data_IF_160494172229
#
_entry.id   IF_160494172229
#
_cell.length_a   1.000
_cell.length_b   1.000
_cell.length_c   1.000
_cell.angle_alpha   90.00
_cell.angle_beta   90.00
_cell.angle_gamma   90.00
#
_symmetry.space_group_name_H-M   'P 1'
#
loop_
_entity.id
_entity.type
_entity.pdbx_description
1 polymer ?
#
# COMPACT_ATOMS: atom_id res chain seq x y z
N UNK A 1 -11.33 28.18 -5.56
CA UNK A 1 -12.43 28.34 -5.19
C UNK A 1 -12.97 26.49 -5.47
N UNK A 2 -13.59 26.19 -4.37
CA UNK A 2 -13.43 25.07 -3.84
C UNK A 2 -14.68 24.78 -4.82
N UNK A 3 -14.67 23.49 -5.56
CA UNK A 3 -15.77 22.61 -6.04
C UNK A 3 -16.86 21.95 -4.73
N UNK A 4 -17.85 22.70 -4.75
CA UNK A 4 -18.44 22.07 -3.64
C UNK A 4 -18.82 20.37 -4.21
N UNK A 5 -18.67 19.29 -3.51
CA UNK A 5 -18.68 18.04 -3.71
C UNK A 5 -19.84 17.62 -3.56
N UNK A 6 -20.58 16.61 -4.41
CA UNK A 6 -21.71 16.00 -4.01
C UNK A 6 -21.58 15.21 -2.95
N UNK A 7 -23.18 14.75 -2.43
CA UNK A 7 -23.50 14.29 -1.38
C UNK A 7 -22.71 12.27 -1.91
N UNK A 8 -23.07 12.44 -2.88
CA UNK A 8 -22.65 10.95 -3.41
C UNK A 8 -21.19 10.87 -3.51
N UNK A 9 -20.69 11.66 -4.34
CA UNK A 9 -19.06 11.43 -4.74
C UNK A 9 -18.29 11.60 -3.13
N UNK A 10 -18.87 12.64 -2.01
CA UNK A 10 -18.41 12.61 -0.76
C UNK A 10 -18.58 10.96 -0.29
N UNK A 11 -19.70 10.52 -0.01
CA UNK A 11 -19.79 9.21 0.40
C UNK A 11 -18.59 7.81 -0.43
N UNK A 12 -18.28 7.98 -1.76
CA UNK A 12 -17.83 6.93 -2.28
C UNK A 12 -15.85 7.36 -1.82
N UNK A 13 -16.00 8.95 -1.59
CA UNK A 13 -14.75 9.11 -1.41
C UNK A 13 -14.07 8.67 0.37
N UNK A 14 -15.26 8.72 1.16
CA UNK A 14 -14.82 8.59 2.60
C UNK A 14 -15.10 6.91 2.81
N UNK A 15 -15.93 6.18 1.63
CA UNK A 15 -16.15 4.46 1.56
C UNK A 15 -14.26 4.15 0.95
N UNK A 16 -14.19 4.84 0.46
CA UNK A 16 -12.73 4.17 -0.44
C UNK A 16 -11.54 4.52 0.84
N UNK A 17 -11.70 5.54 1.31
CA UNK A 17 -10.50 6.30 2.25
C UNK A 17 -10.75 5.23 3.19
N UNK A 18 -11.56 4.69 3.35
CA UNK A 18 -11.82 3.20 4.84
C UNK A 18 -11.44 2.07 3.68
N UNK A 19 -10.81 1.90 2.66
CA UNK A 19 -10.64 0.60 2.05
C UNK A 19 -11.92 -0.39 2.02
N UNK A 20 -13.06 0.37 2.11
CA UNK A 20 -14.28 -0.18 1.94
C UNK A 20 -14.64 -0.59 0.76
N UNK A 21 -15.31 -1.87 0.26
CA UNK A 21 -15.62 -1.94 -1.32
C UNK A 21 -17.47 -2.07 -0.68
N UNK A 22 -17.92 -1.51 -2.06
CA UNK A 22 -19.44 -1.53 -1.93
C UNK A 22 -19.90 -2.28 -1.39
N UNK A 23 -19.96 -3.75 -1.74
CA UNK A 23 -20.41 -4.73 -1.05
C UNK A 23 -20.29 -4.81 0.60
N UNK A 24 -18.84 -4.57 0.85
CA UNK A 24 -18.62 -4.25 2.35
C UNK A 24 -19.78 -3.31 2.84
N UNK A 25 -19.46 -2.23 2.34
CA UNK A 25 -20.20 -1.13 2.84
C UNK A 25 -21.56 -1.50 2.87
N UNK A 26 -22.47 -2.06 1.72
CA UNK A 26 -23.68 -2.56 1.19
C UNK A 26 -24.02 -3.28 2.66
N UNK A 27 -22.93 -4.50 3.24
CA UNK A 27 -23.89 -5.17 4.37
C UNK A 27 -23.56 -4.51 5.71
N UNK A 28 -22.38 -3.75 5.78
CA UNK A 28 -22.85 -2.86 7.05
C UNK A 28 -24.02 -1.72 7.14
N UNK A 29 -24.91 -1.48 6.00
CA UNK A 29 -25.85 -0.78 5.77
C UNK A 29 -27.05 -1.61 5.47
N UNK A 30 -26.99 -2.84 5.83
CA UNK A 30 -28.26 -3.53 4.76
C UNK A 30 -28.62 -3.29 3.51
N UNK A 31 -28.24 -2.95 3.04
CA UNK A 31 -28.68 -1.92 1.49
C UNK A 31 -27.52 -3.36 0.49
N UNK A 32 -28.27 -3.22 -0.85
CA UNK A 32 -27.79 -4.06 -1.81
C UNK A 32 -26.64 -3.11 -2.40
N UNK A 33 -25.35 -3.58 -3.23
CA UNK A 33 -24.09 -2.77 -3.59
C UNK A 33 -24.68 -1.79 -4.49
N UNK A 34 -26.00 -2.51 -5.30
CA UNK A 34 -26.23 -1.45 -6.61
C UNK A 34 -26.86 -0.20 -5.75
N UNK A 35 -27.96 -0.10 -4.72
CA UNK A 35 -28.21 0.52 -3.98
C UNK A 35 -26.93 2.19 -3.41
N UNK A 36 -25.63 1.46 -3.01
CA UNK A 36 -24.83 2.52 -3.04
C UNK A 36 -24.72 2.87 -3.94
N UNK A 37 -23.69 2.07 -5.17
CA UNK A 37 -23.94 2.82 -6.56
C UNK A 37 -24.68 3.77 -6.73
N UNK A 38 -26.16 3.50 -6.73
CA UNK A 38 -26.80 4.63 -7.10
C UNK A 38 -26.51 6.38 -6.34
N UNK A 39 -26.34 5.63 -4.61
CA UNK A 39 -26.33 6.56 -4.04
C UNK A 39 -25.25 7.49 -4.45
N UNK A 40 -24.11 7.05 -4.63
CA UNK A 40 -22.96 7.62 -4.76
C UNK A 40 -22.78 8.03 -6.13
N UNK A 41 -23.62 8.26 -7.27
CA UNK A 41 -24.16 8.98 -8.52
C UNK A 41 -24.74 9.83 -8.02
N UNK A 42 -25.35 9.88 -6.53
CA UNK A 42 -26.50 10.96 -6.39
C UNK A 42 -28.05 10.78 -7.41
N UNK A 43 -28.19 9.23 -7.96
CA UNK A 43 -29.21 8.77 -8.55
C UNK A 43 -30.20 8.53 -7.70
N UNK A 44 -29.87 7.98 -6.22
CA UNK A 44 -30.72 7.88 -5.25
C UNK A 44 -30.37 8.65 -3.89
N UNK A 45 -31.14 8.87 -3.32
CA UNK A 45 -31.51 9.62 -1.87
C UNK A 45 -31.25 8.24 -1.03
N UNK A 46 -30.75 8.15 0.12
CA UNK A 46 -31.25 7.62 1.28
C UNK A 46 -32.37 7.70 2.43
N UNK A 47 -32.73 6.60 2.28
CA UNK A 47 -33.65 6.85 3.71
C UNK A 47 -32.94 7.68 5.06
N UNK A 48 -33.97 7.85 6.03
CA UNK A 48 -33.46 9.12 7.16
C UNK A 48 -32.56 7.20 8.11
N UNK A 49 -32.81 5.87 8.16
CA UNK A 49 -32.29 5.31 8.83
C UNK A 49 -31.27 4.24 8.05
N UNK A 50 -31.23 4.79 6.51
CA UNK A 50 -29.85 3.95 6.11
C UNK A 50 -28.64 5.57 5.86
N UNK A 51 -28.86 6.53 6.35
CA UNK A 51 -28.24 7.79 6.25
C UNK A 51 -27.80 7.59 7.70
N UNK A 52 -28.01 7.39 8.39
CA UNK A 52 -27.50 7.26 9.98
C UNK A 52 -26.94 6.07 10.17
N UNK A 53 -27.26 4.61 8.93
CA UNK A 53 -26.16 3.77 8.73
C UNK A 53 -25.00 3.66 8.17
N UNK A 54 -25.15 4.89 7.58
CA UNK A 54 -24.27 5.41 6.52
C UNK A 54 -23.24 6.30 7.10
N UNK A 55 -23.38 6.95 8.23
CA UNK A 55 -23.07 7.97 9.31
C UNK A 55 -22.17 6.84 10.12
N UNK A 56 -22.70 5.65 10.29
CA UNK A 56 -21.92 4.58 11.54
C UNK A 56 -20.96 4.37 10.84
N UNK A 57 -20.98 3.36 9.28
CA UNK A 57 -20.43 2.63 9.07
C UNK A 57 -18.84 3.60 8.20
N UNK A 58 -19.33 4.22 7.69
CA UNK A 58 -18.62 5.42 7.15
C UNK A 58 -17.61 6.47 8.58
N UNK A 59 -17.95 6.44 9.88
CA UNK A 59 -17.11 6.09 11.07
C UNK A 59 -17.20 8.01 11.06
N UNK A 60 -18.55 8.57 10.64
CA UNK A 60 -18.36 10.14 10.78
C UNK A 60 -18.10 10.24 12.54
N UNK A 61 -17.50 11.61 12.73
CA UNK A 61 -17.65 11.90 14.01
C UNK A 61 -18.56 13.03 14.05
N UNK A 62 -18.92 12.92 15.47
CA UNK A 62 -20.08 13.45 16.22
C UNK A 62 -20.37 14.86 15.91
N UNK A 63 -19.11 15.62 15.73
CA UNK A 63 -19.51 17.20 15.23
C UNK A 63 -19.98 17.15 14.14
N UNK A 64 -19.69 16.59 13.09
CA UNK A 64 -19.82 16.43 11.38
C UNK A 64 -21.68 14.94 11.43
N UNK A 65 -21.83 14.44 12.40
CA UNK A 65 -22.99 13.30 12.25
C UNK A 65 -23.99 14.17 11.71
N UNK A 66 -24.70 15.74 12.32
CA UNK A 66 -25.67 16.12 12.09
C UNK A 66 -25.67 17.11 10.53
N UNK A 67 -24.33 17.71 9.59
CA UNK A 67 -24.44 18.15 8.88
C UNK A 67 -23.93 17.45 7.51
N UNK A 68 -24.12 15.63 8.11
CA UNK A 68 -23.84 14.67 7.10
C UNK A 68 -25.52 14.18 7.06
N UNK A 69 -26.05 13.80 8.09
CA UNK A 69 -27.70 13.27 7.79
C UNK A 69 -28.44 15.12 6.94
N UNK A 70 -28.07 16.11 7.20
CA UNK A 70 -29.25 17.26 6.65
C UNK A 70 -28.22 16.80 4.76
N UNK A 71 -26.88 16.78 4.57
CA UNK A 71 -26.61 16.54 2.93
C UNK A 71 -27.03 15.08 2.76
N UNK A 72 -26.79 14.42 3.41
CA UNK A 72 -27.80 12.87 2.63
C UNK A 72 -29.35 13.38 2.37
N UNK A 73 -30.05 13.78 2.82
CA UNK A 73 -31.41 14.57 3.04
C UNK A 73 -31.65 15.68 1.95
N UNK A 74 -30.65 16.02 1.31
CA UNK A 74 -30.66 17.19 0.45
C UNK A 74 -30.60 18.43 0.65
N UNK A 75 -30.17 18.58 1.99
CA UNK A 75 -30.80 19.91 2.41
C UNK A 75 -28.96 20.69 1.99
N UNK A 76 -29.22 22.09 1.68
CA UNK A 76 -28.31 23.27 1.62
C UNK A 76 -27.71 23.23 2.81
N UNK A 77 -26.42 22.50 2.84
CA UNK A 77 -25.87 23.14 4.35
C UNK A 77 -24.42 24.08 3.42
N UNK A 78 -24.52 25.59 4.61
CA UNK A 78 -23.74 26.71 4.37
C UNK A 78 -22.21 26.51 4.31
N UNK A 79 -21.78 25.25 5.37
CA UNK A 79 -20.23 24.84 5.34
C UNK A 79 -20.80 23.54 4.73
N UNK A 80 -19.91 23.19 3.77
CA UNK A 80 -19.46 21.39 2.87
C UNK A 80 -18.71 20.89 4.20
N UNK A 81 -19.44 19.72 4.29
CA UNK A 81 -18.76 18.54 5.45
C UNK A 81 -17.41 19.00 4.66
N UNK A 82 -16.42 18.93 5.89
CA UNK A 82 -15.44 18.84 5.64
C UNK A 82 -15.12 17.94 5.90
N UNK A 83 -14.63 17.27 4.59
CA UNK A 83 -14.35 15.29 4.54
C UNK A 83 -12.74 15.47 5.48
N UNK A 84 -12.93 14.75 6.53
CA UNK A 84 -11.65 15.03 7.13
C UNK A 84 -10.30 14.63 6.30
N UNK A 85 -10.25 13.85 5.12
CA UNK A 85 -8.83 13.08 4.60
C UNK A 85 -9.32 13.58 3.38
N UNK A 86 -10.17 14.62 2.48
CA UNK A 86 -9.86 15.75 0.94
C UNK A 86 -9.02 16.41 0.75
N UNK A 87 -7.81 17.06 2.19
CA UNK A 87 -6.79 17.08 1.66
C UNK A 87 -5.65 16.66 1.97
N UNK A 88 -5.93 15.12 2.12
CA UNK A 88 -4.99 14.76 2.06
C UNK A 88 -4.39 13.74 0.17
N UNK A 89 -5.44 13.43 -0.43
CA UNK A 89 -5.49 12.60 -1.53
C UNK A 89 -4.54 13.90 -2.60
N UNK A 90 -3.80 13.26 -3.41
CA UNK A 90 -3.39 13.54 -4.43
C UNK A 90 -4.31 13.92 -5.75
N UNK A 91 -4.38 14.97 -6.59
CA UNK A 91 -5.40 15.07 -7.78
C UNK A 91 -5.67 14.43 -8.44
N UNK A 92 -4.47 13.14 -8.49
CA UNK A 92 -4.55 11.71 -9.55
C UNK A 92 -5.20 11.05 -9.17
N UNK A 93 -5.39 11.19 -8.12
CA UNK A 93 -6.30 9.56 -7.14
C UNK A 93 -7.77 10.22 -7.04
N UNK A 94 -8.21 11.67 -7.23
CA UNK A 94 -9.13 11.74 -6.94
C UNK A 94 -10.38 11.57 -8.61
N UNK A 95 -9.56 11.45 -9.63
CA UNK A 95 -9.82 11.95 -11.22
C UNK A 95 -10.84 10.41 -11.47
N UNK A 96 -10.79 10.13 -10.55
CA UNK A 96 -11.05 8.29 -11.65
C UNK A 96 -12.47 7.52 -11.55
N UNK A 97 -13.03 7.05 -12.26
CA UNK A 97 -14.53 6.13 -12.40
C UNK A 97 -13.42 4.86 -12.43
N UNK A 98 -13.90 4.09 -11.43
CA UNK A 98 -13.22 2.87 -11.00
C UNK A 98 -13.55 1.37 -11.60
N UNK A 99 -14.76 1.46 -12.55
CA UNK A 99 -15.63 -0.22 -12.69
C UNK A 99 -14.75 -0.52 -14.26
N UNK A 100 -14.01 0.08 -14.46
CA UNK A 100 -13.51 -0.09 -15.75
C UNK A 100 -12.71 -1.22 -16.11
N UNK A 101 -11.62 -0.92 -15.02
CA UNK A 101 -10.22 -1.81 -15.13
C UNK A 101 -10.24 -3.49 -14.45
N UNK A 102 -11.53 -3.68 -13.40
CA UNK A 102 -11.63 -4.76 -13.02
C UNK A 102 -11.58 -5.78 -13.69
N UNK A 103 -11.94 -6.27 -15.28
CA UNK A 103 -12.67 -6.84 -16.45
C UNK A 103 -11.34 -7.67 -17.13
N UNK A 104 -9.99 -7.18 -16.89
CA UNK A 104 -9.36 -7.95 -17.89
C UNK A 104 -8.67 -9.18 -17.16
N UNK A 105 -8.98 -9.51 -16.08
CA UNK A 105 -8.71 -10.64 -16.05
C UNK A 105 -8.78 -11.76 -16.98
N UNK A 106 -7.16 -11.98 -17.30
CA UNK A 106 -7.04 -13.33 -18.20
C UNK A 106 -6.87 -14.38 -17.10
N UNK A 107 -8.15 -15.48 -17.39
CA UNK A 107 -7.61 -16.42 -16.52
C UNK A 107 -6.41 -17.30 -16.56
N UNK A 108 -5.84 -17.55 -15.52
CA UNK A 108 -4.58 -18.00 -14.89
C UNK A 108 -4.68 -19.15 -14.80
N UNK A 109 -4.59 -20.27 -15.85
CA UNK A 109 -4.88 -21.51 -14.96
C UNK A 109 -3.84 -22.46 -14.17
N UNK A 110 -3.87 -21.99 -13.13
CA UNK A 110 -2.78 -22.12 -11.52
C UNK A 110 -3.96 -21.80 -10.33
N UNK A 111 -4.97 -22.26 -10.76
CA UNK A 111 -5.85 -22.59 -9.43
C UNK A 111 -5.24 -23.25 -8.12
N UNK A 112 -4.51 -24.21 -8.20
CA UNK A 112 -3.74 -25.08 -7.34
C UNK A 112 -2.91 -24.65 -6.66
N UNK A 113 -1.40 -23.38 -7.39
CA UNK A 113 -0.94 -22.97 -6.79
C UNK A 113 -1.23 -21.65 -6.20
N UNK A 114 -2.12 -20.93 -6.84
CA UNK A 114 -2.74 -19.83 -5.76
C UNK A 114 -3.58 -20.22 -5.02
N UNK A 115 -4.31 -21.10 -4.75
CA UNK A 115 -4.88 -21.39 -3.21
C UNK A 115 -3.98 -22.05 -2.29
N UNK A 116 -2.81 -22.66 -3.11
CA UNK A 116 -1.79 -22.86 -1.67
C UNK A 116 -1.10 -21.69 -1.22
N UNK A 117 -0.68 -20.37 -2.19
CA UNK A 117 -0.48 -19.11 -2.19
C UNK A 117 -1.59 -18.60 -1.36
N UNK A 118 -2.49 -18.54 -1.24
CA UNK A 118 -3.48 -17.71 -0.64
C UNK A 118 -3.46 -18.50 1.22
N UNK A 119 -3.87 -19.86 1.17
CA UNK A 119 -3.31 -20.41 3.10
C UNK A 119 -1.83 -20.18 3.15
N UNK A 120 -0.72 -19.85 2.81
CA UNK A 120 0.12 -19.32 3.21
C UNK A 120 -0.15 -17.64 3.31
N UNK A 121 -0.62 -16.92 2.80
CA UNK A 121 -1.09 -15.53 3.52
C UNK A 121 -2.37 -15.55 4.77
N UNK A 122 -2.93 -16.20 4.86
CA UNK A 122 -3.84 -16.47 5.59
C UNK A 122 -3.10 -16.80 6.70
N UNK A 123 -2.23 -17.90 7.21
CA UNK A 123 -0.91 -17.68 8.03
C UNK A 123 -0.28 -16.98 8.15
N UNK A 124 0.18 -16.20 7.31
CA UNK A 124 0.92 -14.90 7.86
C UNK A 124 -0.21 -13.68 8.45
N UNK A 125 -1.47 -13.83 7.88
CA UNK A 125 -2.34 -12.79 8.42
C UNK A 125 -2.49 -13.42 9.90
N UNK A 126 -2.32 -14.52 10.26
CA UNK A 126 -2.94 -15.01 11.46
C UNK A 126 -1.45 -15.15 12.55
N UNK A 127 -0.54 -14.10 12.18
CA UNK A 127 1.14 -14.11 12.38
C UNK A 127 2.10 -14.95 12.53
N UNK A 128 1.79 -15.93 11.72
CA UNK A 128 2.43 -16.99 10.90
C UNK A 128 3.14 -16.35 9.55
N UNK A 129 4.41 -15.08 9.89
CA UNK A 129 4.41 -14.49 8.69
C UNK A 129 6.20 -15.41 8.45
N UNK A 130 6.38 -15.11 6.98
CA UNK A 130 7.01 -16.06 6.66
C UNK A 130 7.48 -15.46 4.82
N UNK A 131 8.08 -16.39 4.28
CA UNK A 131 8.73 -16.18 2.96
C UNK A 131 7.80 -17.40 2.17
N UNK A 132 8.32 -17.20 0.76
CA UNK A 132 7.55 -17.81 -0.30
C UNK A 132 8.09 -18.01 -1.62
N UNK A 133 8.88 -18.98 -1.91
CA UNK A 133 9.48 -18.78 -3.47
C UNK A 133 8.32 -19.52 -4.86
N UNK A 134 8.42 -18.69 -5.76
CA UNK A 134 7.89 -19.47 -6.68
C UNK A 134 8.75 -19.32 -8.02
N UNK A 135 9.76 -20.17 -7.87
CA UNK A 135 10.39 -21.18 -9.05
C UNK A 135 9.45 -21.89 -10.28
N UNK A 136 10.26 -21.75 -11.61
CA UNK A 136 10.24 -21.81 -12.83
C UNK A 136 11.04 -21.25 -14.22
N UNK A 137 10.37 -21.72 -15.00
CA UNK A 137 11.38 -21.65 -16.62
C UNK A 137 10.88 -19.86 -16.91
N UNK A 138 11.89 -19.64 -18.02
CA UNK A 138 11.24 -18.26 -18.57
C UNK A 138 10.17 -18.34 -19.39
N UNK A 139 9.27 -17.17 -18.88
CA UNK A 139 7.71 -17.38 -19.76
C UNK A 139 6.74 -18.28 -19.59
N UNK A 140 7.31 -19.22 -18.15
CA UNK A 140 6.22 -19.73 -17.49
C UNK A 140 5.07 -19.16 -16.88
N UNK A 141 4.89 -18.25 -16.92
CA UNK A 141 3.72 -17.15 -16.06
C UNK A 141 4.31 -16.69 -14.82
N UNK A 142 4.98 -16.79 -14.27
CA UNK A 142 5.14 -16.63 -12.88
C UNK A 142 5.02 -15.06 -12.35
N UNK A 143 5.45 -14.19 -13.16
CA UNK A 143 5.06 -12.69 -12.31
C UNK A 143 3.77 -12.39 -12.98
N UNK A 144 3.02 -13.46 -13.72
CA UNK A 144 1.46 -13.36 -14.06
C UNK A 144 0.94 -13.94 -12.47
N UNK A 145 1.44 -15.15 -12.25
CA UNK A 145 1.02 -15.80 -11.18
C UNK A 145 0.74 -15.44 -9.94
N UNK A 146 1.73 -14.46 -9.49
CA UNK A 146 1.86 -13.42 -8.71
C UNK A 146 1.11 -12.06 -9.10
N UNK A 147 0.84 -11.28 -9.65
CA UNK A 147 0.28 -10.69 -9.93
C UNK A 147 -1.28 -10.93 -9.48
N UNK A 148 -1.93 -12.03 -10.02
CA UNK A 148 -3.48 -12.49 -10.11
C UNK A 148 -3.12 -12.92 -8.25
N UNK A 149 -2.02 -13.20 -7.95
CA UNK A 149 -2.33 -13.39 -6.11
C UNK A 149 -2.16 -12.61 -5.24
N UNK A 150 -1.46 -11.25 -5.58
CA UNK A 150 -1.61 -10.14 -5.21
C UNK A 150 -3.40 -9.62 -5.36
N UNK A 151 -3.75 -9.71 -6.65
CA UNK A 151 -4.89 -8.97 -6.83
C UNK A 151 -6.34 -9.69 -6.18
N UNK A 152 -6.27 -11.15 -6.20
CA UNK A 152 -7.17 -11.53 -5.57
C UNK A 152 -6.85 -11.60 -3.90
N UNK A 153 -6.05 -11.46 -3.63
CA UNK A 153 -5.78 -11.17 -1.74
C UNK A 153 -6.10 -9.75 -1.64
N UNK A 154 -5.53 -8.66 -2.56
CA UNK A 154 -6.16 -7.43 -2.13
C UNK A 154 -7.90 -7.45 -1.96
N UNK A 155 -8.54 -7.85 -2.91
CA UNK A 155 -10.60 -8.41 -3.05
C UNK A 155 -10.38 -9.54 -1.91
N UNK A 156 -9.79 -9.59 -1.18
CA UNK A 156 -10.46 -10.46 -0.24
C UNK A 156 -10.11 -10.22 1.34
N UNK A 157 -9.13 -9.28 1.06
CA UNK A 157 -8.59 -8.88 2.45
C UNK A 157 -8.61 -7.24 2.55
N UNK A 158 -9.27 -6.31 2.97
CA UNK A 158 -10.00 -4.98 2.94
C UNK A 158 -8.44 -4.03 3.26
N UNK A 159 -7.87 -4.89 4.56
CA UNK A 159 -6.90 -4.34 4.97
C UNK A 159 -5.53 -4.93 4.90
N UNK A 160 -4.88 -5.44 4.10
CA UNK A 160 -3.90 -6.12 3.20
C UNK A 160 -2.78 -5.01 2.38
N UNK A 161 -1.90 -4.59 2.56
CA UNK A 161 -0.92 -3.58 1.94
C UNK A 161 -0.20 -4.73 1.12
N UNK A 162 0.01 -4.42 -0.29
CA UNK A 162 0.90 -4.86 -1.16
C UNK A 162 2.07 -3.81 -1.52
N UNK A 163 3.45 -4.57 -1.68
CA UNK A 163 4.21 -3.87 -2.22
C UNK A 163 5.31 -4.20 -3.12
N UNK A 164 5.63 -4.21 -4.66
CA UNK A 164 6.24 -4.94 -4.83
C UNK A 164 7.70 -4.16 -5.45
N UNK A 165 9.14 -4.83 -5.23
CA UNK A 165 10.17 -4.65 -6.21
C UNK A 165 10.49 -5.36 -7.38
N UNK A 166 11.24 -4.90 -8.12
CA UNK A 166 11.46 -6.19 -9.30
C UNK A 166 13.29 -5.49 -9.21
N UNK A 167 14.13 -7.21 -9.10
CA UNK A 167 15.67 -6.89 -9.37
C UNK A 167 15.93 -6.83 -10.58
N UNK A 168 17.15 -5.47 -11.07
CA UNK A 168 17.72 -5.39 -12.12
C UNK A 168 19.10 -5.80 -12.25
N UNK A 169 19.54 -6.13 -13.45
CA UNK A 169 21.26 -5.97 -13.80
C UNK A 169 22.00 -5.17 -14.52
N UNK A 170 21.29 -3.95 -14.42
CA UNK A 170 21.53 -2.85 -15.65
C UNK A 170 22.96 -2.81 -16.00
N UNK A 171 23.82 -3.01 -15.30
CA UNK A 171 25.40 -2.68 -15.23
C UNK A 171 26.18 -3.77 -14.66
N UNK A 172 25.82 -5.10 -14.35
CA UNK A 172 26.38 -5.94 -13.29
C UNK A 172 25.77 -6.13 -12.30
N UNK A 173 26.44 -6.22 -11.57
CA UNK A 173 25.87 -6.78 -9.78
C UNK A 173 24.47 -5.29 -9.18
N UNK A 174 23.39 -5.53 -9.84
CA UNK A 174 22.25 -4.66 -9.51
C UNK A 174 22.37 -4.03 -8.84
N UNK A 175 21.71 -2.59 -8.84
CA UNK A 175 21.66 -1.43 -7.88
C UNK A 175 21.21 -1.71 -6.35
N UNK A 176 22.05 -1.12 -5.46
CA UNK A 176 22.35 -1.84 -3.96
C UNK A 176 20.61 -1.87 -3.34
N UNK A 177 20.07 -2.89 -2.78
CA UNK A 177 19.15 -2.75 -2.15
C UNK A 177 17.71 -3.10 -3.26
N UNK A 178 17.60 -2.87 -4.58
CA UNK A 178 16.61 -1.69 -5.12
C UNK A 178 15.45 -2.26 -4.85
N UNK A 179 15.02 -3.65 -4.78
CA UNK A 179 13.61 -4.05 -4.76
C UNK A 179 13.41 -4.06 -3.32
N UNK A 180 13.86 -3.32 -2.40
CA UNK A 180 13.51 -3.23 -1.25
C UNK A 180 13.47 -1.42 -0.85
N UNK A 181 13.89 -0.56 -1.94
CA UNK A 181 14.26 0.46 -1.88
C UNK A 181 12.82 0.95 -2.62
N UNK A 182 12.27 0.45 -3.57
CA UNK A 182 11.11 0.38 -4.50
C UNK A 182 9.84 -0.02 -3.17
N UNK A 183 9.93 -1.00 -2.87
CA UNK A 183 9.14 -1.62 -1.81
C UNK A 183 9.02 -0.49 -0.41
N UNK A 184 9.91 0.16 -0.33
CA UNK A 184 9.69 0.92 1.01
C UNK A 184 9.30 2.58 0.61
N UNK A 185 9.80 2.63 -1.08
CA UNK A 185 9.16 4.14 -1.84
C UNK A 185 7.71 3.90 -2.02
N UNK A 186 6.96 2.86 -2.42
CA UNK A 186 5.55 2.51 -2.34
C UNK A 186 4.70 2.57 -1.45
N UNK A 187 5.90 1.66 -0.08
CA UNK A 187 4.65 1.74 1.11
C UNK A 187 4.67 3.51 1.65
N UNK A 188 5.42 4.18 1.16
CA UNK A 188 6.17 6.00 1.61
C UNK A 188 5.08 6.72 0.82
N UNK A 189 4.05 6.40 -0.17
CA UNK A 189 3.24 6.93 -1.34
C UNK A 189 4.09 7.20 -2.67
N UNK A 190 4.98 6.76 -3.01
CA UNK A 190 5.73 6.57 -4.50
C UNK A 190 4.95 5.86 -5.09
N UNK A 191 3.73 6.21 -5.78
CA UNK A 191 2.79 5.66 -6.74
C UNK A 191 2.38 6.11 -7.21
N UNK A 192 2.93 7.51 -7.66
CA UNK A 192 2.15 8.13 -9.24
C UNK A 192 3.05 7.71 -10.53
N UNK A 193 4.38 7.33 -10.75
CA UNK A 193 4.64 6.69 -12.00
C UNK A 193 3.97 5.45 -11.89
N UNK A 194 3.69 4.80 -11.51
CA UNK A 194 3.22 3.31 -11.18
C UNK A 194 1.43 3.47 -11.70
N UNK A 195 1.34 4.47 -11.50
CA UNK A 195 -0.32 4.94 -11.42
C UNK A 195 -0.60 5.15 -13.06
N UNK A 196 0.27 6.65 -13.23
CA UNK A 196 0.37 6.84 -14.74
C UNK A 196 0.42 5.85 -15.77
N UNK A 197 1.30 4.74 -15.49
CA UNK A 197 1.80 3.82 -16.36
C UNK A 197 0.76 2.51 -16.15
N UNK A 198 -0.33 2.80 -15.60
CA UNK A 198 -1.44 1.96 -15.55
C UNK A 198 -1.57 0.63 -14.60
N UNK A 199 -0.30 0.28 -14.01
CA UNK A 199 0.27 -0.71 -13.07
C UNK A 199 -0.32 -0.84 -12.30
N UNK A 200 -1.27 -0.43 -11.65
CA UNK A 200 -1.93 0.14 -10.26
C UNK A 200 -2.89 0.15 -10.10
N UNK A 201 -4.52 -0.45 -9.78
CA UNK A 201 -5.67 -0.37 -9.52
C UNK A 201 -5.83 0.45 -8.34
N UNK A 202 -6.96 1.41 -8.96
CA UNK A 202 -6.85 3.07 -8.03
C UNK A 202 -7.20 2.67 -5.94
N UNK A 203 -7.79 1.51 -6.22
CA UNK A 203 -8.58 1.37 -4.43
C UNK A 203 -6.71 1.10 -4.11
N UNK A 204 -5.98 -0.19 -4.75
CA UNK A 204 -4.49 -0.27 -4.44
C UNK A 204 -3.99 1.10 -3.95
N UNK A 205 -3.64 1.69 -4.74
CA UNK A 205 -3.24 3.04 -5.08
C UNK A 205 -3.30 3.78 -3.53
N UNK A 206 -5.33 4.33 -3.42
CA UNK A 206 -5.54 4.70 -2.19
C UNK A 206 -5.09 4.06 -0.84
N UNK A 207 -4.76 2.62 -1.27
CA UNK A 207 -4.30 2.04 0.63
C UNK A 207 -2.84 2.54 0.64
N UNK A 208 -2.19 2.24 -0.04
CA UNK A 208 -1.02 3.01 0.09
C UNK A 208 -0.79 4.00 0.40
N UNK A 209 -1.76 5.23 -0.57
CA UNK A 209 -1.66 6.68 0.07
C UNK A 209 -1.98 6.35 1.48
N UNK A 210 -3.19 6.18 1.46
CA UNK A 210 -3.57 6.59 3.40
C UNK A 210 -2.66 5.39 3.79
N UNK A 211 -1.59 4.72 3.98
CA UNK A 211 -0.49 4.40 4.77
C UNK A 211 0.86 5.46 5.24
N UNK A 212 0.36 6.35 4.23
CA UNK A 212 1.61 7.37 4.19
C UNK A 212 1.92 8.25 5.45
N UNK A 213 1.22 8.51 6.51
CA UNK A 213 1.29 8.97 7.86
C UNK A 213 2.17 8.06 8.96
N UNK A 214 1.28 6.98 8.50
CA UNK A 214 1.90 5.31 9.13
C UNK A 214 3.28 5.26 8.92
N UNK A 215 3.61 5.18 7.57
CA UNK A 215 5.35 4.75 6.94
C UNK A 215 5.87 5.85 7.41
N UNK A 216 5.56 7.21 7.35
CA UNK A 216 6.48 8.23 8.05
C UNK A 216 6.89 8.01 9.62
N UNK A 217 5.90 7.51 9.96
CA UNK A 217 5.86 7.88 11.48
C UNK A 217 6.76 6.49 11.66
N UNK A 218 6.72 5.45 11.47
CA UNK A 218 7.89 3.97 11.47
C UNK A 218 9.19 4.49 10.84
N UNK A 219 9.34 5.38 10.11
CA UNK A 219 10.48 5.74 9.29
C UNK A 219 11.29 6.33 10.79
N UNK A 220 10.52 7.34 11.07
CA UNK A 220 11.02 8.16 12.02
C UNK A 220 11.45 7.77 13.37
N UNK A 221 10.53 6.65 14.06
CA UNK A 221 10.74 6.27 15.14
C UNK A 221 11.93 4.99 15.56
N UNK A 222 11.59 4.25 14.00
CA UNK A 222 12.31 2.97 13.64
C UNK A 222 13.49 2.65 12.99
N UNK A 223 13.49 3.49 12.04
CA UNK A 223 14.68 3.47 11.34
C UNK A 223 15.04 4.67 9.93
N UNK A 224 15.38 5.76 11.09
CA UNK A 224 15.52 7.19 10.73
C UNK A 224 16.98 7.49 9.69
N UNK A 225 17.49 6.26 9.71
CA UNK A 225 18.92 6.23 8.46
C UNK A 225 18.58 5.60 7.14
N UNK A 226 17.05 5.24 6.72
CA UNK A 226 17.00 4.24 6.24
C UNK A 226 16.57 5.84 4.88
N UNK A 227 16.67 7.11 5.36
CA UNK A 227 16.60 7.86 4.55
C UNK A 227 18.15 8.69 4.35
N UNK A 228 18.28 8.99 2.65
CA UNK A 228 19.05 8.34 2.14
C UNK A 228 19.96 7.69 1.53
N UNK A 229 19.84 6.11 2.62
CA UNK A 229 20.28 5.01 2.05
C UNK A 229 19.17 4.33 0.98
N UNK A 230 17.80 4.50 1.80
CA UNK A 230 16.54 3.48 0.78
C UNK A 230 16.01 4.24 0.03
N UNK A 231 15.30 5.56 0.96
CA UNK A 231 14.27 7.07 0.32
C UNK A 231 15.28 8.07 0.31
N UNK A 232 14.68 8.70 -0.60
CA UNK A 232 15.46 10.01 -0.75
C UNK A 232 14.52 11.27 0.01
N UNK A 233 14.96 11.85 1.23
CA UNK A 233 14.36 12.44 2.22
C UNK A 233 13.78 13.25 1.73
N UNK A 234 13.82 13.74 0.57
CA UNK A 234 13.08 15.21 -0.38
C UNK A 234 11.98 15.27 -0.72
N UNK A 235 12.01 13.15 -1.54
CA UNK A 235 11.02 13.11 -2.07
C UNK A 235 10.20 12.33 -1.05
N UNK A 236 10.58 11.91 0.68
CA UNK A 236 9.77 11.32 1.77
C UNK A 236 8.73 12.53 1.56
N UNK A 237 9.90 13.75 2.12
CA UNK A 237 8.79 14.81 2.20
C UNK A 237 7.84 15.25 1.82
N UNK A 238 8.01 15.81 0.77
CA UNK A 238 6.85 16.21 -0.03
C UNK A 238 5.87 15.35 -0.12
N UNK A 239 6.07 14.05 -0.10
CA UNK A 239 4.62 13.03 0.00
C UNK A 239 4.21 13.12 1.13
N UNK A 240 5.05 13.33 2.55
CA UNK A 240 4.53 13.53 3.97
C UNK A 240 3.71 14.38 3.98
N UNK A 241 3.70 15.97 3.33
CA UNK A 241 3.33 17.41 3.30
C UNK A 241 1.82 16.92 2.62
N UNK A 242 2.08 16.05 1.34
CA UNK A 242 1.22 16.35 0.68
C UNK A 242 0.12 15.19 1.42
N UNK A 243 0.63 14.24 2.43
CA UNK A 243 -0.50 12.98 2.96
C UNK A 243 -0.85 14.16 4.59
N UNK A 244 -0.57 15.49 4.50
CA UNK A 244 -0.79 15.93 5.68
C UNK A 244 -1.98 15.60 6.47
N UNK A 245 -1.75 15.72 8.18
CA UNK A 245 -3.51 15.64 8.34
C UNK A 245 -3.02 16.66 9.82
N UNK A 246 -3.97 16.97 10.35
CA UNK A 246 -4.12 17.49 11.79
C UNK A 246 -3.52 16.64 12.58
N UNK A 247 -3.33 15.41 12.40
CA UNK A 247 -2.88 14.05 13.64
C UNK A 247 -1.22 13.98 13.49
N UNK A 248 -0.73 13.62 11.86
CA UNK A 248 0.59 13.96 11.62
C UNK A 248 1.76 15.02 11.63
N UNK A 249 1.46 16.63 11.98
CA UNK A 249 2.12 17.63 11.78
C UNK A 249 3.51 17.35 12.26
N UNK A 250 3.20 16.79 13.83
CA UNK A 250 4.30 16.64 14.35
C UNK A 250 5.45 15.64 13.33
N UNK A 251 5.14 15.10 13.23
CA UNK A 251 5.83 13.91 12.54
C UNK A 251 6.54 14.36 11.21
N UNK A 252 5.64 15.10 10.01
CA UNK A 252 6.29 15.94 9.62
C UNK A 252 7.02 17.42 10.13
N UNK A 253 7.05 17.66 10.82
CA UNK A 253 8.45 18.98 11.71
C UNK A 253 9.74 18.11 11.81
N UNK A 254 9.25 16.80 12.64
CA UNK A 254 10.41 15.89 12.64
C UNK A 254 11.08 15.31 11.46
N UNK A 255 10.51 14.78 10.41
CA UNK A 255 10.96 14.56 9.11
C UNK A 255 11.98 15.72 8.85
N UNK A 256 11.10 17.11 8.78
CA UNK A 256 11.58 17.77 7.55
C UNK A 256 13.19 18.35 8.53
N UNK A 257 13.38 18.54 9.82
CA UNK A 257 14.42 18.62 10.73
C UNK A 257 15.40 17.15 10.27
N UNK A 258 15.04 15.87 10.15
CA UNK A 258 15.77 15.00 10.04
C UNK A 258 16.65 15.43 8.09
N UNK A 259 15.44 15.60 7.32
CA UNK A 259 16.28 15.72 6.33
C UNK A 259 17.26 17.08 5.87
N UNK A 260 16.65 18.29 6.96
CA UNK A 260 17.72 19.09 6.63
C UNK A 260 19.25 19.03 7.62
N UNK A 261 18.91 18.46 8.35
CA UNK A 261 20.50 17.67 9.68
C UNK A 261 20.82 16.53 7.99
N UNK A 262 20.46 15.83 7.23
CA UNK A 262 21.01 15.28 6.41
C UNK A 262 21.83 15.90 5.03
N UNK A 263 21.00 16.84 4.66
CA UNK A 263 21.47 17.76 3.88
C UNK A 263 22.89 18.42 4.09
N UNK A 264 22.85 18.96 5.34
CA UNK A 264 24.18 19.66 5.87
C UNK A 264 25.46 18.14 6.01
N UNK A 265 25.08 17.17 6.93
CA UNK A 265 25.71 16.29 7.32
C UNK A 265 25.64 15.32 6.12
N UNK A 266 26.33 14.70 5.07
CA UNK A 266 26.16 13.44 4.50
C UNK A 266 26.59 12.15 5.58
N UNK A 267 25.98 11.48 5.26
CA UNK A 267 25.70 10.30 6.25
C UNK A 267 27.14 10.13 7.14
N UNK A 268 27.43 9.86 8.32
CA UNK A 268 28.43 9.23 9.11
C UNK A 268 28.55 8.13 8.17
N UNK A 269 30.05 8.40 7.92
CA UNK A 269 31.24 6.78 7.51
C UNK A 269 30.13 5.36 7.74
N UNK A 270 29.39 5.04 6.38
CA UNK A 270 28.62 3.53 6.24
C UNK A 270 28.25 2.79 7.71
N UNK A 271 26.91 3.36 8.29
CA UNK A 271 26.03 2.38 9.02
C UNK A 271 26.43 1.13 8.53
N UNK A 272 26.85 0.13 9.33
CA UNK A 272 26.73 -1.20 9.21
C UNK A 272 26.11 -1.73 9.21
N UNK A 273 26.03 -2.47 7.78
CA UNK A 273 24.78 -3.49 7.19
C UNK A 273 24.18 -4.06 8.42
N UNK A 274 24.45 -4.69 9.09
CA UNK A 274 23.84 -5.10 10.87
C UNK A 274 22.56 -4.16 10.67
N UNK A 275 23.06 -2.74 11.17
CA UNK A 275 22.18 -1.81 11.87
C UNK A 275 21.02 -1.85 10.78
N UNK A 276 21.57 -1.42 9.41
CA UNK A 276 20.61 -1.20 8.45
C UNK A 276 19.66 -2.19 8.23
N UNK A 277 19.97 -3.39 8.89
CA UNK A 277 19.13 -4.77 7.98
C UNK A 277 17.73 -4.75 9.50
N UNK A 278 18.42 -4.27 10.13
CA UNK A 278 17.71 -3.91 11.91
C UNK A 278 16.68 -2.74 11.72
N UNK A 279 17.13 -1.99 11.07
CA UNK A 279 16.25 -0.62 10.82
C UNK A 279 14.74 -0.81 9.80
N UNK A 280 15.59 -1.92 8.75
CA UNK A 280 14.40 -2.09 7.81
C UNK A 280 13.45 -2.87 8.01
N UNK A 281 13.80 -3.91 8.74
CA UNK A 281 13.34 -4.98 9.88
C UNK A 281 12.10 -4.16 10.63
N UNK A 282 12.37 -3.67 11.41
CA UNK A 282 11.57 -3.13 12.39
C UNK A 282 10.64 -1.67 11.95
N UNK A 283 10.49 -1.53 10.79
CA UNK A 283 10.22 -0.81 10.21
C UNK A 283 8.61 -1.22 9.58
N UNK A 284 8.99 -3.08 9.12
CA UNK A 284 8.27 -2.80 8.32
C UNK A 284 7.69 -4.02 9.48
N UNK A 285 7.84 -4.49 10.68
CA UNK A 285 7.41 -4.70 12.05
C UNK A 285 6.27 -3.80 11.91
N UNK A 286 7.08 -2.75 12.25
CA UNK A 286 5.71 -1.39 12.46
C UNK A 286 4.91 -1.19 12.16
N UNK A 287 4.55 -1.44 10.38
CA UNK A 287 3.55 -1.27 9.37
C UNK A 287 3.18 -2.63 9.63
N UNK A 288 3.75 -3.86 9.43
CA UNK A 288 2.62 -4.71 9.91
C UNK A 288 1.43 -4.79 10.86
N UNK A 289 2.18 -4.18 12.22
CA UNK A 289 1.26 -4.04 13.26
C UNK A 289 -0.41 -3.33 12.67
N UNK A 290 -0.27 -2.51 11.60
CA UNK A 290 -1.40 -1.40 11.69
C UNK A 290 -1.94 -2.68 10.92
N UNK A 291 -1.48 -3.05 9.60
CA UNK A 291 -1.91 -3.69 8.55
C UNK A 291 -0.65 -4.83 8.33
N UNK A 292 -1.24 -5.51 7.63
CA UNK A 292 -0.98 -7.20 7.48
C UNK A 292 -0.23 -6.53 5.84
N UNK A 293 1.09 -6.45 5.87
CA UNK A 293 2.10 -7.01 4.62
C UNK A 293 2.01 -7.59 3.53
N UNK A 294 1.97 -8.11 2.26
CA UNK A 294 2.46 -8.92 1.18
C UNK A 294 3.22 -7.82 0.06
N UNK A 295 4.33 -8.60 0.47
CA UNK A 295 6.10 -7.86 -0.14
C UNK A 295 6.35 -8.86 -1.46
N UNK A 296 6.19 -8.35 -2.40
CA UNK A 296 6.33 -9.22 -3.70
C UNK A 296 8.11 -9.23 -4.24
N UNK A 297 8.81 -9.97 -4.25
CA UNK A 297 10.16 -9.47 -5.26
C UNK A 297 10.38 -10.52 -6.56
N UNK A 298 10.28 -9.42 -7.49
CA UNK A 298 10.64 -10.60 -8.46
C UNK A 298 12.01 -10.17 -8.86
N UNK A 299 12.13 -11.31 -9.89
CA UNK A 299 13.48 -11.45 -11.06
C UNK A 299 14.53 -11.57 -9.73
N UNK A 300 14.72 -12.48 -8.64
CA UNK A 300 15.53 -12.61 -7.55
C UNK A 300 16.45 -13.12 -8.27
N UNK A 301 16.91 -14.16 -9.31
CA UNK A 301 18.09 -14.37 -10.09
C UNK A 301 19.34 -12.74 -10.08
N UNK A 302 18.52 -11.64 -10.30
CA UNK A 302 19.34 -10.35 -10.63
C UNK A 302 19.88 -9.89 -9.55
N UNK A 303 19.22 -10.01 -7.92
CA UNK A 303 19.07 -9.24 -6.92
C UNK A 303 20.81 -9.34 -6.57
N UNK A 304 21.22 -8.09 -6.03
CA UNK A 304 22.56 -7.84 -5.72
C UNK A 304 22.47 -8.31 -4.00
N UNK A 305 23.85 -8.29 -4.13
CA UNK A 305 24.28 -9.31 -2.82
C UNK A 305 23.71 -8.98 -0.98
N UNK A 306 23.34 -7.63 -1.27
CA UNK A 306 22.80 -6.31 -0.34
C UNK A 306 21.40 -7.02 -0.08
N UNK A 307 21.13 -6.90 -0.90
CA UNK A 307 19.72 -7.19 -1.65
C UNK A 307 19.36 -8.86 -0.70
N UNK A 308 19.86 -9.77 -1.31
CA UNK A 308 20.22 -11.31 -0.44
C UNK A 308 20.25 -11.34 0.65
N UNK A 309 21.56 -10.39 1.11
CA UNK A 309 21.44 -10.78 2.47
C UNK A 309 20.22 -9.94 3.16
N UNK A 310 20.03 -8.83 2.81
CA UNK A 310 18.50 -7.99 3.66
C UNK A 310 17.29 -9.38 3.11
N UNK A 311 17.61 -9.54 2.40
CA UNK A 311 15.54 -11.34 1.89
C UNK A 311 16.54 -12.25 3.09
N UNK A 312 17.48 -12.38 3.36
CA UNK A 312 17.75 -13.32 4.34
C UNK A 312 17.46 -13.08 5.61
N UNK A 313 18.28 -11.97 6.17
CA UNK A 313 17.82 -11.50 7.84
C UNK A 313 16.32 -11.07 7.78
N UNK A 314 15.49 -10.68 6.37
CA UNK A 314 14.02 -10.44 6.97
C UNK A 314 13.62 -11.72 7.16
N UNK A 315 13.91 -13.10 6.31
CA UNK A 315 13.28 -14.49 6.42
C UNK A 315 13.45 -14.68 8.37
N UNK A 316 14.33 -14.48 9.29
CA UNK A 316 14.75 -14.86 10.16
C UNK A 316 13.65 -13.85 11.28
N UNK A 317 13.01 -13.00 10.82
CA UNK A 317 12.40 -11.87 11.65
C UNK A 317 11.08 -11.94 11.53
N UNK A 318 10.22 -12.70 10.32
CA UNK A 318 8.98 -12.83 10.45
C UNK A 318 7.68 -13.44 11.01
N UNK A 319 8.74 -14.83 11.67
CA UNK A 319 8.20 -15.37 12.79
C UNK A 319 7.02 -14.24 13.75
N UNK A 320 5.96 -14.55 13.87
CA UNK A 320 4.71 -13.68 14.73
C UNK A 320 4.40 -12.49 14.28
N UNK A 321 5.04 -12.35 13.03
CA UNK A 321 4.45 -10.66 12.64
C UNK A 321 3.63 -11.31 11.13
N UNK A 322 2.59 -10.34 10.69
CA UNK A 322 1.78 -10.61 9.71
C UNK A 322 1.87 -9.76 8.47
N UNK A 323 3.31 -10.77 7.58
CA UNK A 323 4.16 -10.57 6.63
C UNK A 323 3.83 -11.48 5.72
N UNK A 324 4.01 -11.90 4.52
CA UNK A 324 4.19 -12.68 3.42
C UNK A 324 5.26 -11.73 2.74
N UNK A 325 6.07 -12.36 2.35
CA UNK A 325 7.04 -12.26 1.49
C UNK A 325 7.44 -13.39 0.21
N UNK A 326 6.97 -12.97 -0.83
CA UNK A 326 6.49 -13.87 -2.13
C UNK A 326 8.22 -13.48 -3.32
N UNK A 327 8.99 -13.95 -3.31
CA UNK A 327 10.00 -13.88 -4.22
C UNK A 327 9.81 -14.99 -5.47
N UNK A 328 10.02 -14.01 -6.61
CA UNK A 328 9.96 -14.98 -7.91
C UNK A 328 11.39 -15.28 -8.54
N UNK A 329 11.83 -16.13 -8.88
CA UNK A 329 13.29 -16.43 -9.74
C UNK A 329 13.38 -17.63 -10.33
N UNK A 330 14.25 -17.25 -11.49
CA UNK A 330 14.30 -18.48 -12.41
C UNK A 330 15.58 -19.07 -11.66
N UNK A 331 14.92 -20.94 -11.99
CA UNK A 331 16.00 -22.07 -10.71
C UNK A 331 17.23 -22.63 -11.89
N UNK A 332 17.21 -21.83 -13.77
CA UNK A 332 18.42 -22.59 -14.31
C UNK A 332 19.15 -21.22 -14.07
N UNK A 333 18.91 -19.94 -14.17
CA UNK A 333 19.62 -19.24 -13.90
C UNK A 333 20.88 -19.11 -12.09
N UNK A 334 20.02 -19.02 -11.39
CA UNK A 334 20.60 -19.41 -9.84
C UNK A 334 21.57 -20.61 -10.15
N UNK A 335 21.36 -21.83 -10.74
CA UNK A 335 22.06 -22.82 -10.81
C UNK A 335 23.40 -22.66 -11.93
N UNK A 336 23.56 -21.87 -13.05
CA UNK A 336 24.61 -21.42 -13.79
C UNK A 336 25.48 -20.41 -12.74
N UNK A 337 24.91 -19.38 -12.12
CA UNK A 337 25.92 -18.94 -11.30
C UNK A 337 26.80 -19.83 -10.11
N UNK A 338 26.39 -20.98 -10.04
CA UNK A 338 27.61 -22.04 -8.68
C UNK A 338 28.37 -22.42 -9.88
N UNK A 339 28.30 -22.84 -11.13
CA UNK A 339 29.25 -23.73 -11.58
C UNK A 339 30.81 -22.70 -12.09
N UNK A 340 30.26 -21.56 -12.03
CA UNK A 340 31.44 -20.54 -12.41
C UNK A 340 32.67 -20.23 -11.12
N UNK A 341 32.42 -20.75 -9.80
CA UNK A 341 32.82 -20.70 -8.76
C UNK A 341 33.80 -22.04 -8.09
N UNK A 342 33.94 -23.00 -9.07
CA UNK A 342 34.93 -24.11 -8.89
C UNK A 342 36.31 -23.87 -8.64
#
# INVERSE_FOLDING_TARGET
>A
MTHDLSFGAWVQQRRLALGLTRPALAQRVYCSPSTIKKIERDERRPSPEVAELLAGALAIPDPDRLPFLRMARGEFVATPLAAPHLRSLPAFLLAVDDDARDDDARPVAREGELAWLAARLDGALAGQGGIVLISGEAGDGKSMLAQEFVRRSQAAHAGLVAAGGNCNAYTGMGDPYLPFREILELLTGDIEGRWVAGAMHSTYARRLWHGVPHAVQAILDDGPDLVETFLAGSALLARAEAAATDQNQAAIARLRALVAQRAQRPAPSALNQGTLFAHYTRVLQSLARRQPLLLVVDDLQWADAGSIGLLFHLSRHLQGQRILIVGIYRAAEVALGRAGER
#
